data_IF_796868377979
#
_entry.id   IF_796868377979
#
_cell.length_a   1.000
_cell.length_b   1.000
_cell.length_c   1.000
_cell.angle_alpha   90.00
_cell.angle_beta   90.00
_cell.angle_gamma   90.00
#
_symmetry.space_group_name_H-M   'P 1'
#
loop_
_entity.id
_entity.type
_entity.pdbx_description
1 polymer ?
#
# COMPACT_ATOMS: atom_id res chain seq x y z
N UNK A 1 -20.11 -8.40 40.00
CA UNK A 1 -20.21 -6.90 39.28
C UNK A 1 -19.03 -7.18 38.27
N UNK A 2 -18.63 -8.03 37.59
CA UNK A 2 -18.21 -8.18 36.45
C UNK A 2 -18.53 -7.24 34.99
N UNK A 3 -18.12 -5.97 34.41
CA UNK A 3 -19.20 -5.67 33.00
C UNK A 3 -18.22 -6.51 32.00
N UNK A 4 -19.31 -6.99 31.88
CA UNK A 4 -19.10 -7.58 30.42
C UNK A 4 -18.53 -6.78 29.50
N UNK A 5 -17.44 -6.70 28.62
CA UNK A 5 -17.06 -5.50 27.59
C UNK A 5 -17.79 -6.00 25.97
N UNK A 6 -18.62 -5.62 25.07
CA UNK A 6 -18.88 -6.39 24.14
C UNK A 6 -17.77 -6.32 23.43
N UNK A 7 -17.20 -7.32 22.87
CA UNK A 7 -16.42 -7.39 21.44
C UNK A 7 -17.03 -7.62 20.13
N UNK A 8 -17.49 -6.12 19.56
CA UNK A 8 -18.09 -6.15 18.08
C UNK A 8 -17.08 -6.87 17.59
N UNK A 9 -16.69 -7.70 17.48
CA UNK A 9 -16.21 -8.14 15.81
C UNK A 9 -17.32 -7.62 14.68
N UNK A 10 -17.22 -7.11 14.23
CA UNK A 10 -18.44 -6.67 13.08
C UNK A 10 -18.16 -7.93 11.86
N UNK A 11 -18.39 -8.51 12.08
CA UNK A 11 -18.53 -9.47 10.71
C UNK A 11 -19.08 -8.88 9.55
N UNK A 12 -18.47 -7.53 8.96
CA UNK A 12 -19.07 -7.27 8.02
C UNK A 12 -18.25 -8.25 6.59
N UNK A 13 -19.39 -9.06 5.98
CA UNK A 13 -19.40 -9.68 5.02
C UNK A 13 -19.04 -8.94 3.60
N UNK A 14 -17.49 -9.44 3.20
CA UNK A 14 -16.76 -8.93 2.31
C UNK A 14 -17.66 -8.94 0.94
N UNK A 15 -18.70 -9.54 1.25
CA UNK A 15 -19.43 -10.03 -0.19
C UNK A 15 -20.12 -9.00 -0.85
N UNK A 16 -20.70 -7.98 -0.62
CA UNK A 16 -21.52 -6.69 -0.80
C UNK A 16 -20.52 -5.34 -0.39
N UNK A 17 -19.55 -5.37 0.03
CA UNK A 17 -18.92 -4.19 -0.10
C UNK A 17 -17.91 -3.79 -1.47
N UNK A 18 -18.54 -2.84 -2.04
CA UNK A 18 -17.97 -2.09 -3.11
C UNK A 18 -16.56 -1.90 -2.53
N UNK A 19 -15.31 -2.34 -3.26
CA UNK A 19 -13.79 -2.55 -3.43
C UNK A 19 -13.51 -1.00 -4.24
N UNK A 20 -12.98 0.24 -3.42
CA UNK A 20 -12.71 1.66 -3.89
C UNK A 20 -11.18 1.05 -4.32
N UNK A 21 -11.07 1.80 -5.65
CA UNK A 21 -9.43 1.39 -6.11
C UNK A 21 -9.37 3.34 -5.94
N UNK A 22 -8.49 3.53 -5.02
CA UNK A 22 -8.19 4.78 -4.64
C UNK A 22 -7.28 6.21 -5.67
N UNK A 23 -7.63 5.41 -6.75
CA UNK A 23 -6.66 5.86 -8.49
C UNK A 23 -7.77 5.93 -9.39
N UNK A 24 -9.08 5.75 -8.76
CA UNK A 24 -9.85 5.41 -9.94
C UNK A 24 -11.42 6.26 -9.64
N UNK A 25 -11.89 7.47 -10.25
CA UNK A 25 -12.75 8.26 -9.28
C UNK A 25 -14.01 7.41 -9.93
N UNK A 26 -14.09 6.87 -11.02
CA UNK A 26 -15.15 6.09 -11.27
C UNK A 26 -16.12 4.86 -10.46
N UNK A 27 -15.05 4.55 -9.20
CA UNK A 27 -14.50 3.42 -8.62
C UNK A 27 -15.32 3.78 -7.45
N UNK A 28 -15.37 5.30 -6.93
CA UNK A 28 -15.80 5.83 -5.81
C UNK A 28 -17.35 5.74 -5.30
N UNK A 29 -17.93 5.88 -4.05
CA UNK A 29 -19.63 5.42 -4.19
C UNK A 29 -20.25 6.64 -4.41
N UNK A 30 -21.27 6.64 -4.29
CA UNK A 30 -21.98 8.05 -4.48
C UNK A 30 -21.93 8.71 -3.54
N UNK A 31 -21.92 8.44 -1.88
CA UNK A 31 -21.73 9.65 -0.92
C UNK A 31 -20.11 10.24 -1.02
N UNK A 32 -19.58 9.41 -1.23
CA UNK A 32 -17.70 9.97 -1.08
C UNK A 32 -17.80 10.90 -2.11
N UNK A 33 -18.21 10.69 -3.61
CA UNK A 33 -18.49 11.77 -4.79
C UNK A 33 -19.25 12.86 -4.40
N UNK A 34 -20.66 12.97 -4.09
CA UNK A 34 -21.01 13.89 -3.70
C UNK A 34 -20.32 15.17 -2.75
N UNK A 35 -19.50 14.66 -1.93
CA UNK A 35 -19.11 14.95 -0.48
C UNK A 35 -17.61 15.53 -1.48
N UNK A 36 -16.84 15.31 -2.69
CA UNK A 36 -15.84 15.80 -3.04
C UNK A 36 -16.72 16.90 -4.19
N UNK A 37 -17.47 16.69 -4.60
CA UNK A 37 -18.21 17.67 -5.67
C UNK A 37 -18.80 19.02 -5.22
N UNK A 38 -19.23 18.77 -3.82
CA UNK A 38 -19.36 19.88 -2.76
C UNK A 38 -18.16 20.69 -3.10
N UNK A 39 -16.57 20.29 -2.10
CA UNK A 39 -15.57 20.81 -2.28
C UNK A 39 -14.69 20.82 -3.63
N UNK A 40 -15.68 20.94 -4.36
CA UNK A 40 -14.76 21.28 -5.82
C UNK A 40 -13.87 22.38 -5.88
N UNK A 41 -14.48 23.50 -5.89
CA UNK A 41 -13.59 24.68 -5.47
C UNK A 41 -12.63 24.56 -4.70
N UNK A 42 -12.62 23.83 -3.53
CA UNK A 42 -11.40 24.19 -2.40
C UNK A 42 -10.79 23.32 -3.09
N UNK A 43 -10.55 21.96 -3.61
CA UNK A 43 -10.04 20.92 -4.15
C UNK A 43 -9.30 21.28 -4.96
N UNK A 44 -9.33 22.12 -6.69
CA UNK A 44 -9.20 22.78 -7.60
C UNK A 44 -8.49 24.12 -7.07
N UNK A 45 -8.55 24.63 -6.31
CA UNK A 45 -8.15 26.45 -5.49
C UNK A 45 -7.18 25.90 -4.75
N UNK A 46 -6.88 24.25 -4.29
CA UNK A 46 -5.77 24.27 -3.36
C UNK A 46 -4.89 23.73 -4.33
N UNK A 47 -4.71 22.36 -5.36
CA UNK A 47 -3.61 22.70 -5.85
C UNK A 47 -3.19 23.51 -6.90
N UNK A 48 -4.03 24.10 -7.51
CA UNK A 48 -3.48 25.11 -8.31
C UNK A 48 -3.02 26.02 -7.64
N UNK A 49 -3.10 26.71 -6.81
CA UNK A 49 -2.07 27.50 -6.03
C UNK A 49 -1.29 27.21 -5.40
N UNK A 50 -0.85 25.61 -4.99
CA UNK A 50 0.27 24.85 -4.49
C UNK A 50 1.34 24.65 -6.26
N UNK A 51 0.73 24.49 -7.23
CA UNK A 51 1.42 24.52 -8.63
C UNK A 51 1.97 26.01 -8.63
N UNK A 52 1.38 26.80 -8.72
CA UNK A 52 1.78 28.29 -9.15
C UNK A 52 2.54 28.63 -8.24
N UNK A 53 2.59 28.21 -6.51
CA UNK A 53 3.82 28.63 -5.52
C UNK A 53 4.70 27.73 -6.03
N UNK A 54 4.24 25.90 -6.31
CA UNK A 54 5.69 25.76 -6.64
C UNK A 54 6.93 26.12 -8.11
N UNK A 55 5.82 26.95 -8.69
CA UNK A 55 6.85 27.01 -10.14
C UNK A 55 7.28 28.75 -10.08
N UNK A 56 6.71 29.60 -9.52
CA UNK A 56 7.03 31.04 -8.91
C UNK A 56 8.41 30.59 -7.97
N UNK A 57 8.06 30.36 -7.04
CA UNK A 57 9.23 30.50 -5.72
C UNK A 57 9.95 28.83 -5.76
N UNK A 58 9.32 27.80 -5.90
CA UNK A 58 10.16 26.82 -5.48
C UNK A 58 10.96 26.34 -6.73
N UNK A 59 10.81 26.18 -7.76
CA UNK A 59 11.29 26.42 -8.77
C UNK A 59 12.33 27.63 -9.21
N UNK A 60 11.91 28.71 -8.88
CA UNK A 60 12.39 30.33 -8.77
C UNK A 60 12.48 30.94 -10.23
N UNK A 61 11.05 30.39 -10.89
CA UNK A 61 11.04 31.25 -12.19
C UNK A 61 10.54 32.86 -11.88
N UNK A 62 10.18 33.30 -10.81
CA UNK A 62 10.15 34.59 -10.68
C UNK A 62 11.16 35.42 -10.40
N UNK A 63 12.20 36.21 -10.91
CA UNK A 63 13.02 37.43 -10.59
C UNK A 63 12.68 37.81 -8.82
N UNK A 64 11.24 38.04 -8.53
CA UNK A 64 10.98 38.59 -7.42
C UNK A 64 10.65 37.48 -6.53
N UNK A 65 11.21 36.61 -6.00
CA UNK A 65 10.48 34.95 -5.30
C UNK A 65 11.26 35.85 -3.72
N UNK A 66 10.06 35.86 -2.89
CA UNK A 66 10.71 36.29 -1.52
C UNK A 66 11.59 34.94 -1.37
N UNK A 67 12.21 35.43 0.24
CA UNK A 67 12.78 34.85 0.63
C UNK A 67 12.35 33.32 1.65
N UNK A 68 10.75 33.79 2.11
CA UNK A 68 9.98 32.98 2.42
C UNK A 68 8.55 32.45 1.64
N UNK A 69 8.56 31.13 1.37
CA UNK A 69 7.91 30.57 0.43
C UNK A 69 6.26 31.00 0.88
N UNK A 70 6.07 31.31 0.14
CA UNK A 70 3.78 31.64 0.47
C UNK A 70 3.22 30.56 0.56
N UNK A 71 2.72 31.02 1.49
CA UNK A 71 1.47 29.71 2.22
C UNK A 71 0.36 29.93 1.22
N UNK A 72 -0.12 28.71 0.90
CA UNK A 72 -1.63 28.51 0.32
C UNK A 72 -2.48 28.72 0.84
N UNK A 73 -3.51 29.79 0.40
CA UNK A 73 -4.25 29.82 1.02
C UNK A 73 -5.80 29.44 1.64
N UNK A 74 -5.72 28.39 0.34
CA UNK A 74 -6.73 27.02 0.46
C UNK A 74 -5.75 25.70 1.76
N UNK A 75 -5.20 26.23 2.05
CA UNK A 75 -4.35 25.29 3.07
C UNK A 75 -5.18 24.53 4.35
N UNK A 76 -5.55 25.57 4.99
CA UNK A 76 -6.31 25.29 6.47
C UNK A 76 -7.28 24.18 5.84
N UNK A 77 -8.77 24.90 5.12
CA UNK A 77 -10.01 24.37 4.64
C UNK A 77 -9.49 23.12 3.97
N UNK A 78 -8.42 22.93 3.25
CA UNK A 78 -7.83 21.11 2.62
C UNK A 78 -7.76 20.31 3.87
N UNK A 79 -6.95 21.17 4.39
CA UNK A 79 -6.59 19.95 5.93
C UNK A 79 -8.01 19.38 6.37
N UNK A 80 -8.74 20.55 6.86
CA UNK A 80 -10.32 20.00 7.75
C UNK A 80 -10.82 19.29 6.30
N UNK A 81 -10.98 19.40 5.44
CA UNK A 81 -11.44 18.25 3.70
C UNK A 81 -10.70 17.03 4.20
N UNK A 82 -9.53 17.02 4.23
CA UNK A 82 -8.81 15.55 4.17
C UNK A 82 -9.00 15.06 5.62
N UNK A 83 -9.24 15.93 6.81
CA UNK A 83 -9.74 14.94 7.96
C UNK A 83 -10.79 14.29 7.57
N UNK A 84 -12.09 14.96 7.39
CA UNK A 84 -13.57 15.13 6.98
C UNK A 84 -13.48 13.71 6.50
N UNK A 85 -12.66 13.59 4.67
CA UNK A 85 -12.93 12.35 3.96
C UNK A 85 -12.15 10.85 5.00
N UNK A 86 -10.70 11.24 4.98
CA UNK A 86 -10.40 10.55 6.10
C UNK A 86 -11.22 9.94 7.06
N UNK A 87 -12.10 10.34 7.78
CA UNK A 87 -12.94 9.76 8.64
C UNK A 87 -13.93 8.95 8.02
N UNK A 88 -14.23 9.34 6.81
CA UNK A 88 -15.43 8.57 5.91
C UNK A 88 -15.11 7.74 5.01
N UNK A 89 -13.13 7.50 4.90
CA UNK A 89 -12.66 6.38 4.29
C UNK A 89 -12.53 5.33 5.28
N UNK A 90 -12.59 5.53 6.78
CA UNK A 90 -12.61 4.16 7.39
C UNK A 90 -13.81 3.34 7.53
N UNK A 91 -14.76 3.57 7.07
CA UNK A 91 -15.52 2.50 7.01
C UNK A 91 -15.69 1.64 5.72
N UNK A 92 -15.16 2.39 5.27
CA UNK A 92 -15.07 1.80 3.62
C UNK A 92 -13.74 0.56 3.31
N UNK A 93 -13.86 -0.36 1.76
CA UNK A 93 -12.59 -1.11 1.97
C UNK A 93 -11.90 -0.59 0.95
N UNK A 94 -10.66 -0.83 0.55
CA UNK A 94 -9.59 -0.34 -0.50
C UNK A 94 -9.19 -1.99 -0.98
N UNK A 95 -8.93 -1.78 -2.11
CA UNK A 95 -7.77 -2.32 -3.40
C UNK A 95 -6.41 -1.90 -2.73
N UNK A 96 -5.92 -3.20 -2.42
CA UNK A 96 -4.40 -2.93 -1.88
C UNK A 96 -3.50 -3.86 -2.61
N UNK A 97 -2.15 -4.02 -2.30
CA UNK A 97 -1.68 -4.92 -3.14
C UNK A 97 0.24 -5.33 -2.32
N UNK A 98 0.16 -6.60 -1.90
CA UNK A 98 1.00 -7.17 -1.36
C UNK A 98 2.17 -8.06 -2.03
N UNK A 99 3.79 -6.94 -2.37
CA UNK A 99 4.99 -7.71 -2.88
C UNK A 99 5.92 -8.31 -2.42
N UNK A 100 6.05 -9.96 -2.70
CA UNK A 100 6.51 -10.79 -1.72
C UNK A 100 7.14 -12.02 -2.53
N UNK A 101 7.78 -12.70 -2.24
CA UNK A 101 7.89 -14.11 -2.80
C UNK A 101 8.14 -15.12 -1.69
N UNK A 102 6.87 -16.05 -2.45
CA UNK A 102 6.07 -17.55 -1.84
C UNK A 102 6.30 -19.03 -2.57
N UNK A 103 6.24 -19.47 -1.93
CA UNK A 103 5.93 -21.38 -2.72
C UNK A 103 4.50 -21.36 -2.70
N UNK A 104 4.23 -22.18 -3.73
CA UNK A 104 2.83 -22.64 -4.14
C UNK A 104 1.98 -23.09 -2.89
N UNK A 105 2.48 -23.87 -1.88
CA UNK A 105 2.09 -24.54 -0.38
C UNK A 105 1.21 -23.06 0.03
N UNK A 106 2.16 -22.02 0.38
CA UNK A 106 1.79 -20.36 0.98
C UNK A 106 0.90 -19.77 0.16
N UNK A 107 0.89 -20.12 -0.85
CA UNK A 107 -0.26 -19.68 -2.16
C UNK A 107 -1.17 -20.09 -2.04
N UNK A 108 -1.79 -21.34 -1.27
CA UNK A 108 -2.56 -22.09 -1.86
C UNK A 108 -3.43 -21.82 0.41
N UNK A 109 -2.29 -22.16 0.77
CA UNK A 109 -2.95 -21.34 2.24
C UNK A 109 -3.57 -20.20 2.14
N UNK A 110 -2.98 -19.14 1.34
CA UNK A 110 -3.13 -17.74 1.77
C UNK A 110 -4.72 -17.95 1.30
N UNK A 111 -5.29 -18.96 -0.37
CA UNK A 111 -6.09 -18.56 -0.59
C UNK A 111 -7.51 -19.73 0.11
N UNK A 112 -6.87 -20.55 1.22
CA UNK A 112 -7.54 -21.12 1.85
C UNK A 112 -7.87 -20.49 3.26
N UNK A 113 -7.04 -19.86 4.12
CA UNK A 113 -7.34 -19.60 5.26
C UNK A 113 -6.81 -18.34 5.36
N UNK A 114 -7.12 -17.73 4.26
CA UNK A 114 -6.80 -15.97 4.29
C UNK A 114 -5.50 -15.85 4.59
N UNK A 115 -4.88 -14.16 4.87
CA UNK A 115 -4.06 -13.92 5.31
C UNK A 115 -4.00 -13.75 6.90
N UNK A 116 -2.69 -13.93 7.23
CA UNK A 116 -2.28 -13.87 8.73
C UNK A 116 -0.85 -12.93 8.27
N UNK A 117 -1.38 -12.05 9.71
CA UNK A 117 -0.76 -10.81 10.23
C UNK A 117 1.06 -11.52 10.96
N UNK A 118 2.38 -10.98 10.33
CA UNK A 118 3.38 -11.47 10.71
C UNK A 118 3.91 -11.34 12.29
N UNK A 119 3.94 -12.62 12.67
CA UNK A 119 4.25 -12.90 14.52
C UNK A 119 5.50 -13.93 14.14
N UNK A 120 6.11 -14.45 15.36
CA UNK A 120 7.15 -15.24 15.74
C UNK A 120 6.70 -16.81 15.11
N UNK A 121 5.53 -16.85 15.86
CA UNK A 121 4.60 -18.30 15.31
C UNK A 121 4.23 -18.12 14.09
N UNK A 122 4.32 -17.39 13.03
CA UNK A 122 3.62 -17.99 11.91
C UNK A 122 5.05 -17.48 11.05
N UNK A 123 5.96 -16.49 11.56
CA UNK A 123 7.57 -16.83 10.99
C UNK A 123 7.94 -18.88 11.18
N UNK A 124 7.64 -18.74 12.26
CA UNK A 124 8.40 -20.26 12.63
C UNK A 124 7.67 -21.03 11.85
N UNK A 125 6.59 -21.25 11.71
CA UNK A 125 5.48 -22.02 11.36
C UNK A 125 5.84 -22.24 9.44
N UNK A 126 6.17 -20.68 9.08
CA UNK A 126 6.67 -21.44 7.77
C UNK A 126 7.96 -21.61 7.19
N UNK A 127 8.71 -21.09 8.11
CA UNK A 127 10.22 -21.78 8.37
C UNK A 127 10.63 -23.74 8.66
N UNK A 128 9.50 -24.24 9.40
CA UNK A 128 9.30 -25.55 9.61
C UNK A 128 8.97 -26.03 8.02
N UNK A 129 8.14 -25.61 8.04
CA UNK A 129 7.25 -25.72 6.12
C UNK A 129 8.46 -26.15 5.20
N UNK A 130 8.70 -25.26 5.17
CA UNK A 130 10.16 -24.61 4.49
C UNK A 130 11.49 -26.38 4.52
N UNK A 131 11.67 -26.14 5.32
CA UNK A 131 12.67 -27.54 6.67
C UNK A 131 11.62 -28.73 5.93
N UNK A 132 10.27 -29.04 6.40
CA UNK A 132 9.70 -30.04 6.01
C UNK A 132 9.98 -30.60 4.54
N UNK A 133 10.16 -29.44 3.92
CA UNK A 133 9.82 -30.15 1.93
C UNK A 133 11.64 -30.34 1.92
N UNK A 134 12.43 -30.46 2.89
CA UNK A 134 13.86 -30.76 2.45
C UNK A 134 14.91 -29.18 1.94
N UNK A 135 13.65 -28.29 1.91
CA UNK A 135 14.78 -26.83 1.44
C UNK A 135 15.96 -26.27 1.87
N UNK A 136 15.55 -26.33 3.38
CA UNK A 136 16.14 -25.43 4.48
C UNK A 136 16.70 -26.76 5.69
N UNK A 137 17.68 -26.61 6.18
CA UNK A 137 18.12 -27.32 7.21
C UNK A 137 17.13 -26.72 8.20
N UNK A 138 17.15 -27.52 9.55
CA UNK A 138 16.90 -27.18 10.86
C UNK A 138 17.78 -26.24 11.40
N UNK A 139 18.98 -26.07 11.23
CA UNK A 139 19.97 -24.65 11.55
C UNK A 139 19.95 -23.87 10.84
N UNK A 140 19.72 -23.63 9.89
CA UNK A 140 19.58 -22.36 8.81
C UNK A 140 18.49 -22.17 8.99
N UNK A 141 16.71 -22.64 9.18
CA UNK A 141 15.89 -21.76 9.74
C UNK A 141 15.97 -21.50 11.46
N UNK A 142 16.39 -21.84 12.22
CA UNK A 142 16.58 -21.54 13.62
C UNK A 142 17.57 -20.03 13.66
N UNK A 143 18.75 -19.95 12.53
CA UNK A 143 19.40 -19.12 12.90
C UNK A 143 18.71 -18.20 11.90
N UNK A 144 17.74 -17.90 10.52
CA UNK A 144 16.89 -16.54 9.78
C UNK A 144 15.86 -16.80 11.11
N UNK A 145 15.29 -17.67 11.61
CA UNK A 145 14.69 -17.13 12.58
C UNK A 145 15.07 -16.16 13.61
N UNK A 146 16.17 -16.20 14.88
CA UNK A 146 17.01 -15.52 14.98
C UNK A 146 17.98 -13.95 14.77
N UNK A 147 17.80 -14.27 13.69
CA UNK A 147 17.94 -12.94 12.58
C UNK A 147 16.90 -11.82 12.10
N UNK A 148 15.93 -12.51 12.72
CA UNK A 148 14.57 -11.59 11.85
C UNK A 148 14.21 -10.37 12.92
N UNK A 149 13.68 -9.53 11.85
CA UNK A 149 13.15 -8.45 13.03
C UNK A 149 12.45 -8.63 14.00
N UNK A 150 11.65 -9.32 14.40
CA UNK A 150 11.51 -10.07 15.74
C UNK A 150 12.39 -10.21 16.92
N UNK A 151 13.68 -9.73 16.29
CA UNK A 151 15.07 -9.56 17.64
C UNK A 151 15.96 -8.37 17.29
N UNK A 152 15.11 -7.31 17.07
CA UNK A 152 15.92 -6.52 16.36
C UNK A 152 14.73 -4.68 17.14
N UNK A 153 15.25 -3.74 16.66
CA UNK A 153 15.04 -2.85 16.53
C UNK A 153 13.73 -2.65 15.62
N UNK A 154 14.02 -3.07 15.03
CA UNK A 154 12.45 -3.40 13.94
C UNK A 154 11.39 -4.08 14.45
N UNK A 155 11.14 -4.58 15.47
CA UNK A 155 10.15 -5.22 16.16
C UNK A 155 8.58 -4.51 15.74
N UNK A 156 8.46 -3.41 16.50
CA UNK A 156 7.57 -2.58 16.47
C UNK A 156 7.03 -2.51 14.78
N UNK A 157 7.71 -2.12 14.08
CA UNK A 157 7.01 -2.08 12.66
C UNK A 157 6.94 -3.42 12.20
N UNK A 158 7.10 -4.46 12.72
CA UNK A 158 6.46 -5.93 11.93
C UNK A 158 5.78 -6.53 12.69
N UNK A 159 5.83 -7.01 13.81
CA UNK A 159 5.31 -7.44 14.77
C UNK A 159 4.17 -7.32 14.86
N UNK A 160 2.65 -8.27 14.58
CA UNK A 160 1.18 -8.07 14.58
C UNK A 160 0.71 -7.47 12.80
N UNK A 161 1.61 -7.11 11.89
CA UNK A 161 1.73 -6.82 10.79
C UNK A 161 1.25 -7.16 8.99
N UNK A 162 0.52 -7.08 8.69
CA UNK A 162 0.64 -7.07 7.07
C UNK A 162 0.43 -5.82 6.42
N UNK A 163 1.78 -5.88 5.51
CA UNK A 163 2.16 -4.44 4.69
C UNK A 163 1.60 -4.64 3.52
N UNK A 164 1.22 -3.27 2.95
CA UNK A 164 0.42 -3.26 1.67
C UNK A 164 1.07 -1.58 1.19
N UNK A 165 1.00 -1.77 -0.03
CA UNK A 165 1.14 -0.48 -1.15
C UNK A 165 -0.86 -0.38 -1.09
N UNK A 166 -1.24 0.88 -1.12
CA UNK A 166 -2.24 1.30 -1.98
C UNK A 166 -2.03 1.85 -3.62
N UNK A 167 -1.47 1.59 -4.10
CA UNK A 167 -1.53 1.47 -5.64
C UNK A 167 -0.73 0.72 -6.34
N UNK A 168 -0.65 0.41 -7.27
CA UNK A 168 -0.35 -0.86 -8.03
C UNK A 168 1.28 -0.16 -8.43
N UNK A 169 2.18 -0.68 -8.09
CA UNK A 169 3.62 -0.37 -8.53
C UNK A 169 4.57 -1.28 -9.71
N UNK A 170 5.19 -0.95 -10.62
CA UNK A 170 5.54 -1.87 -10.99
C UNK A 170 7.00 -3.04 -10.68
N UNK A 171 6.82 -4.06 -11.07
CA UNK A 171 8.07 -5.25 -11.09
C UNK A 171 9.65 -4.56 -10.38
N UNK A 172 9.65 -3.29 -11.65
CA UNK A 172 10.95 -3.02 -11.47
C UNK A 172 10.97 -2.00 -10.51
N UNK A 173 10.26 -0.72 -9.75
CA UNK A 173 10.24 -0.13 -8.78
C UNK A 173 11.43 -0.69 -7.73
N UNK A 174 12.17 0.19 -7.06
CA UNK A 174 13.20 0.23 -6.80
C UNK A 174 12.55 -0.11 -5.03
N UNK A 175 11.36 0.23 -4.92
CA UNK A 175 11.16 -0.36 -3.55
C UNK A 175 10.38 -1.93 -3.84
N UNK A 176 9.71 -2.06 -4.62
CA UNK A 176 9.31 -3.41 -5.16
C UNK A 176 10.15 -4.73 -4.92
N UNK A 177 11.08 -4.51 -5.72
CA UNK A 177 12.34 -5.63 -6.21
C UNK A 177 13.01 -6.45 -4.98
N UNK A 178 13.20 -5.32 -4.49
CA UNK A 178 13.49 -6.43 -2.81
C UNK A 178 12.84 -7.10 -2.07
N UNK A 179 11.17 -6.59 -1.93
CA UNK A 179 10.45 -7.93 -1.84
C UNK A 179 10.32 -8.81 -2.69
N UNK A 180 10.75 -9.00 -3.71
CA UNK A 180 10.24 -10.28 -4.56
C UNK A 180 11.82 -11.11 -4.32
N UNK A 181 12.60 -10.64 -4.44
CA UNK A 181 14.06 -11.37 -4.70
C UNK A 181 14.44 -12.28 -3.93
N UNK A 182 13.98 -12.41 -2.69
CA UNK A 182 14.33 -13.58 -1.83
C UNK A 182 13.12 -13.86 -0.79
N UNK A 183 13.00 -15.46 -0.53
CA UNK A 183 11.94 -16.04 -0.17
C UNK A 183 11.48 -15.15 1.33
N UNK A 184 9.77 -15.00 1.60
CA UNK A 184 9.71 -14.22 2.68
C UNK A 184 9.93 -12.93 3.03
N UNK A 185 10.39 -12.29 2.32
CA UNK A 185 10.50 -10.79 2.03
C UNK A 185 11.39 -9.96 3.19
N UNK A 186 10.70 -8.78 3.89
CA UNK A 186 10.93 -7.91 4.51
C UNK A 186 11.19 -8.81 6.07
N UNK A 187 10.52 -10.05 6.34
CA UNK A 187 10.27 -10.64 7.99
C UNK A 187 11.44 -11.96 7.75
N UNK A 188 11.70 -12.84 7.01
CA UNK A 188 12.63 -13.49 6.98
C UNK A 188 13.79 -13.24 6.30
N UNK A 189 13.90 -11.97 5.19
CA UNK A 189 15.26 -12.13 4.32
C UNK A 189 15.68 -11.15 4.48
N UNK A 190 15.40 -9.33 4.21
CA UNK A 190 15.78 -8.45 4.42
C UNK A 190 16.57 -7.86 5.13
N UNK A 191 16.79 -8.07 6.93
CA UNK A 191 17.76 -8.53 7.92
C UNK A 191 18.86 -9.16 7.57
N UNK A 192 19.05 -10.01 7.03
CA UNK A 192 20.01 -11.17 6.93
C UNK A 192 20.82 -10.92 6.11
N UNK A 193 22.22 -10.44 7.15
CA UNK A 193 23.08 -10.10 6.46
C UNK A 193 24.26 -11.19 5.87
N UNK A 194 24.33 -12.44 6.53
CA UNK A 194 25.23 -13.02 6.08
C UNK A 194 24.58 -14.03 4.70
N UNK A 195 25.26 -14.08 3.70
CA UNK A 195 25.03 -14.69 2.66
C UNK A 195 24.99 -16.08 2.44
N UNK A 196 25.55 -16.61 3.54
CA UNK A 196 25.21 -18.43 3.63
C UNK A 196 24.02 -18.69 4.24
N UNK A 197 23.50 -17.52 4.87
CA UNK A 197 21.80 -17.61 5.02
C UNK A 197 21.22 -17.30 3.85
N UNK A 198 21.48 -16.01 3.61
CA UNK A 198 20.61 -15.55 2.66
C UNK A 198 19.87 -15.96 1.55
N UNK A 199 21.82 -16.63 0.66
CA UNK A 199 21.32 -16.72 -0.88
C UNK A 199 20.37 -18.24 -1.20
N UNK A 200 20.23 -19.29 -0.54
CA UNK A 200 19.58 -20.20 -0.38
C UNK A 200 17.93 -19.62 -0.83
N UNK A 201 17.79 -18.70 -0.37
CA UNK A 201 16.10 -18.22 -0.10
C UNK A 201 15.75 -17.56 -1.55
N UNK A 202 17.11 -17.13 -2.32
CA UNK A 202 16.74 -16.88 -4.03
C UNK A 202 15.91 -17.88 -4.72
N UNK A 203 15.86 -19.33 -4.22
CA UNK A 203 15.47 -20.14 -4.77
C UNK A 203 14.26 -20.96 -4.20
N UNK A 204 13.66 -19.97 -3.04
CA UNK A 204 12.76 -20.49 -2.45
C UNK A 204 11.37 -20.03 -3.22
N UNK A 205 10.42 -20.66 -3.23
CA UNK A 205 9.16 -20.29 -4.49
C UNK A 205 9.19 -19.03 -5.50
N UNK A 206 8.40 -18.05 -5.94
CA UNK A 206 8.40 -17.20 -6.51
C UNK A 206 7.92 -15.59 -6.62
N UNK A 207 8.33 -14.96 -7.31
CA UNK A 207 7.40 -13.45 -7.14
C UNK A 207 6.35 -13.93 -7.37
N UNK A 208 5.76 -13.26 -6.73
CA UNK A 208 4.11 -12.61 -6.03
C UNK A 208 3.76 -11.56 -5.83
N UNK A 209 2.48 -10.97 -6.29
CA UNK A 209 1.56 -9.71 -6.24
C UNK A 209 0.56 -10.53 -5.60
N UNK A 210 0.32 -10.14 -3.95
CA UNK A 210 -1.34 -10.11 -4.00
C UNK A 210 -2.33 -8.77 -4.10
N UNK A 211 -2.95 -8.83 -4.44
CA UNK A 211 -4.44 -8.19 -4.27
C UNK A 211 -5.42 -8.53 -3.53
N UNK A 212 -5.35 -7.31 -2.70
CA UNK A 212 -5.97 -7.24 -0.88
C UNK A 212 -7.41 -6.43 -0.84
N UNK A 213 -8.76 -6.78 -0.22
CA UNK A 213 -9.72 -6.15 -0.32
C UNK A 213 -9.50 -5.28 1.42
N UNK A 214 -8.46 -4.40 1.58
CA UNK A 214 -8.44 -4.08 2.71
C UNK A 214 -9.47 -2.98 3.43
N UNK A 215 -10.23 -3.74 4.55
CA UNK A 215 -10.75 -2.64 5.23
C UNK A 215 -10.18 -1.25 5.88
N UNK A 216 -10.20 -0.48 6.16
CA UNK A 216 -10.23 0.21 6.43
C UNK A 216 -10.00 0.86 8.02
N UNK A 217 -10.94 0.42 8.53
CA UNK A 217 -10.83 0.41 9.68
C UNK A 217 -10.00 -0.89 10.58
N UNK A 218 -9.50 -1.69 9.59
CA UNK A 218 -8.48 -2.43 10.04
C UNK A 218 -7.33 -2.35 9.70
N UNK A 219 -7.15 -0.59 10.19
CA UNK A 219 -5.77 0.18 9.73
C UNK A 219 -6.04 1.43 10.15
N UNK A 220 -4.51 2.30 10.28
CA UNK A 220 -4.48 3.34 10.63
C UNK A 220 -4.33 4.42 9.87
N UNK A 221 -5.01 3.95 8.53
CA UNK A 221 -4.91 4.75 7.37
C UNK A 221 -5.82 5.47 6.60
N UNK A 222 -6.79 5.30 7.18
CA UNK A 222 -8.04 6.04 6.62
C UNK A 222 -7.48 7.98 5.98
N UNK A 223 -6.86 8.10 7.20
CA UNK A 223 -6.73 9.78 6.46
C UNK A 223 -5.60 9.47 5.31
N UNK A 224 -4.66 8.69 5.37
CA UNK A 224 -3.82 8.53 4.35
C UNK A 224 -4.41 8.46 2.86
N UNK A 225 -5.42 7.20 3.16
CA UNK A 225 -6.50 7.28 2.13
C UNK A 225 -7.43 8.45 1.82
N UNK A 226 -7.75 8.85 2.43
CA UNK A 226 -8.66 10.03 2.21
C UNK A 226 -7.59 11.39 1.65
N UNK A 227 -6.60 11.28 1.70
CA UNK A 227 -5.83 12.28 0.48
C UNK A 227 -5.76 11.97 -0.60
N UNK A 228 -5.23 10.13 -0.66
CA UNK A 228 -5.46 9.63 -2.00
C UNK A 228 -6.61 9.97 -2.76
N UNK A 229 -7.95 9.95 -1.84
CA UNK A 229 -9.06 10.14 -2.74
C UNK A 229 -9.67 11.88 -2.89
N UNK A 230 -8.75 12.49 -2.42
CA UNK A 230 -8.90 14.21 -2.86
C UNK A 230 -8.16 13.99 -4.32
N UNK A 231 -6.62 13.52 -3.86
CA UNK A 231 -6.21 14.18 -4.88
C UNK A 231 -6.43 12.92 -6.49
N UNK A 232 -6.70 12.18 -6.17
CA UNK A 232 -7.36 11.39 -7.86
C UNK A 232 -9.01 12.58 -8.39
N UNK A 233 -9.54 12.62 -7.41
CA UNK A 233 -10.77 13.48 -7.61
C UNK A 233 -10.23 15.13 -8.63
N UNK A 234 -9.30 15.24 -7.85
CA UNK A 234 -8.55 17.07 -8.09
C UNK A 234 -8.19 16.67 -10.02
N UNK A 235 -7.13 15.85 -9.74
CA UNK A 235 -6.95 15.39 -11.31
C UNK A 235 -7.82 15.11 -12.32
N UNK A 236 -9.04 14.05 -11.43
CA UNK A 236 -10.18 14.02 -12.85
C UNK A 236 -10.90 15.64 -13.36
N UNK A 237 -10.38 16.47 -12.34
CA UNK A 237 -11.11 17.88 -12.43
C UNK A 237 -10.11 19.00 -13.56
N UNK A 238 -9.44 18.01 -13.61
CA UNK A 238 -7.75 18.46 -14.56
C UNK A 238 -7.03 19.14 -13.82
N UNK A 239 -6.53 19.24 -12.49
CA UNK A 239 -5.14 19.59 -11.87
C UNK A 239 -4.32 18.88 -11.93
N UNK A 240 -3.47 18.76 -11.29
CA UNK A 240 -1.73 18.20 -11.23
C UNK A 240 -1.38 17.58 -10.33
N UNK A 241 -2.42 16.93 -9.04
CA UNK A 241 -1.54 16.70 -8.04
C UNK A 241 -0.61 15.75 -8.52
N UNK A 242 0.31 14.41 -7.62
CA UNK A 242 1.05 13.63 -7.46
C UNK A 242 -0.17 12.15 -6.75
N UNK A 243 0.19 11.29 -7.40
CA UNK A 243 -0.95 10.33 -6.83
C UNK A 243 -1.18 10.38 -5.69
N UNK A 244 -0.41 10.74 -4.67
CA UNK A 244 -0.76 10.09 -3.16
C UNK A 244 -0.42 9.28 -2.39
N UNK A 245 0.09 8.08 -3.25
CA UNK A 245 0.25 6.65 -3.09
C UNK A 245 1.02 6.37 -1.52
N UNK A 246 0.35 5.70 -0.85
CA UNK A 246 1.03 5.38 0.49
C UNK A 246 1.22 3.51 0.55
N UNK A 247 1.98 3.49 1.58
CA UNK A 247 2.06 2.22 2.69
C UNK A 247 1.17 2.23 3.12
N UNK A 248 0.56 1.14 3.67
CA UNK A 248 -0.30 0.53 4.74
C UNK A 248 -0.70 -0.51 5.46
N UNK A 249 -0.93 -1.11 6.43
CA UNK A 249 -0.80 -2.61 6.87
C UNK A 249 -1.91 -2.53 7.48
N UNK A 250 -2.15 -4.17 8.11
CA UNK A 250 -3.77 -4.43 8.76
C UNK A 250 -2.84 -4.94 9.80
N UNK A 251 -3.81 -4.61 11.20
CA UNK A 251 -3.12 -5.11 12.44
C UNK A 251 -4.08 -6.92 12.94
N UNK A 252 -4.79 -7.22 12.18
CA UNK A 252 -5.65 -8.04 11.89
C UNK A 252 -5.56 -9.09 11.05
N UNK A 253 -5.54 -10.32 10.94
CA UNK A 253 -6.13 -11.54 10.33
C UNK A 253 -6.84 -10.95 9.28
N UNK A 254 -7.24 -11.21 8.04
CA UNK A 254 -7.91 -11.22 7.03
C UNK A 254 -8.51 -12.47 6.57
N UNK A 255 -9.72 -12.32 6.18
CA UNK A 255 -10.49 -13.78 5.65
C UNK A 255 -10.05 -14.31 3.99
N UNK A 256 -10.19 -15.26 3.94
CA UNK A 256 -9.52 -15.80 2.71
C UNK A 256 -10.39 -15.19 1.47
N UNK A 257 -11.66 -14.46 1.60
CA UNK A 257 -12.24 -14.07 0.84
C UNK A 257 -11.96 -11.86 0.64
N UNK A 258 -11.03 -11.90 1.18
CA UNK A 258 -10.10 -10.74 1.39
C UNK A 258 -9.10 -10.86 0.09
N UNK A 259 -9.04 -11.89 -0.05
CA UNK A 259 -7.68 -12.58 -1.39
C UNK A 259 -8.81 -11.61 -2.69
N UNK A 260 -8.11 -10.96 -3.51
CA UNK A 260 -8.87 -10.62 -4.55
C UNK A 260 -8.09 -11.76 -5.85
N UNK A 261 -6.76 -11.94 -6.00
CA UNK A 261 -5.71 -11.94 -6.67
C UNK A 261 -4.66 -12.43 -6.35
N UNK A 262 -4.14 -13.52 -7.23
CA UNK A 262 -2.72 -14.05 -6.86
C UNK A 262 -1.88 -13.99 -8.16
N UNK A 263 -0.89 -12.90 -8.41
CA UNK A 263 -0.12 -13.17 -9.44
C UNK A 263 1.15 -13.37 -9.21
N UNK A 264 2.06 -13.93 -10.33
CA UNK A 264 2.88 -14.61 -10.27
C UNK A 264 3.99 -14.40 -11.57
N UNK A 265 5.05 -14.24 -11.09
CA UNK A 265 6.00 -14.27 -12.21
C UNK A 265 5.79 -15.30 -13.39
N UNK A 266 5.42 -15.03 -14.86
CA UNK A 266 5.62 -15.47 -15.95
C UNK A 266 3.78 -15.09 -16.54
N UNK A 267 2.66 -14.93 -15.39
CA UNK A 267 1.69 -14.14 -15.78
C UNK A 267 1.97 -12.61 -16.44
N UNK A 268 0.51 -12.02 -17.46
CA UNK A 268 0.70 -11.34 -18.00
C UNK A 268 -0.02 -10.02 -17.31
N UNK A 269 -0.50 -10.65 -15.94
CA UNK A 269 -1.07 -9.33 -15.25
C UNK A 269 0.13 -8.75 -14.23
N UNK A 270 1.29 -9.91 -14.10
CA UNK A 270 2.42 -9.47 -13.22
C UNK A 270 3.19 -8.74 -13.50
N UNK A 271 3.61 -8.98 -15.20
CA UNK A 271 4.28 -7.75 -15.97
C UNK A 271 3.85 -6.51 -16.34
N UNK A 272 2.51 -6.87 -15.98
CA UNK A 272 1.27 -5.34 -16.72
C UNK A 272 1.85 -4.69 -15.57
N UNK A 273 1.47 -5.52 -14.27
CA UNK A 273 1.53 -4.71 -12.85
C UNK A 273 1.83 -3.31 -12.30
N UNK A 274 1.36 -2.04 -12.42
CA UNK A 274 1.44 -0.92 -12.12
C UNK A 274 1.98 0.04 -13.37
N UNK A 275 1.83 -0.60 -14.76
CA UNK A 275 1.53 0.09 -15.83
C UNK A 275 0.20 -0.16 -16.72
N UNK A 276 0.04 -0.97 -17.13
CA UNK A 276 -1.08 -1.09 -17.87
C UNK A 276 -2.32 -2.56 -16.66
N UNK A 277 -1.93 -2.75 -15.72
CA UNK A 277 -2.95 -3.25 -15.08
C UNK A 277 -2.40 -2.41 -13.57
N UNK A 278 -3.80 -2.53 -13.07
CA UNK A 278 -5.19 -3.03 -12.96
C UNK A 278 -5.59 -2.45 -14.83
N UNK A 279 -6.79 -2.99 -15.30
CA UNK A 279 -7.15 -2.35 -16.41
C UNK A 279 -7.60 -0.64 -16.47
N UNK A 280 -6.97 0.38 -16.73
CA UNK A 280 -7.06 1.11 -16.66
C UNK A 280 -6.38 2.34 -15.59
N UNK A 281 -5.78 1.80 -15.00
CA UNK A 281 -4.70 2.20 -14.25
C UNK A 281 -3.39 2.82 -14.72
N UNK A 282 -3.20 4.15 -14.73
CA UNK A 282 -2.31 5.10 -15.17
C UNK A 282 -1.64 5.68 -13.70
N UNK A 283 0.18 5.45 -13.75
CA UNK A 283 0.68 6.36 -12.99
C UNK A 283 0.68 7.59 -13.32
N UNK A 284 -0.42 8.52 -12.49
CA UNK A 284 0.08 9.44 -12.76
C UNK A 284 1.23 10.73 -12.72
N UNK A 285 2.53 10.29 -12.06
CA UNK A 285 3.51 10.40 -11.24
C UNK A 285 4.68 10.59 -12.58
N UNK A 286 4.42 9.48 -13.45
CA UNK A 286 5.07 9.20 -14.65
C UNK A 286 4.32 10.57 -15.51
N UNK A 287 6.19 11.47 -15.87
CA UNK A 287 5.60 12.69 -16.67
C UNK A 287 5.53 13.59 -15.93
N UNK A 288 4.84 13.33 -14.67
CA UNK A 288 4.28 14.50 -13.51
C UNK A 288 5.32 15.88 -13.86
N UNK A 289 6.42 15.46 -13.61
CA UNK A 289 7.65 17.11 -14.23
C UNK A 289 7.21 17.67 -15.00
N UNK A 290 6.78 17.28 -16.24
CA UNK A 290 6.45 17.97 -18.05
C UNK A 290 5.39 18.34 -17.48
N UNK A 291 4.39 17.38 -16.94
CA UNK A 291 2.86 18.28 -16.71
C UNK A 291 2.87 19.13 -15.77
N UNK A 292 3.87 19.12 -14.68
CA UNK A 292 3.86 20.77 -13.71
C UNK A 292 4.77 21.70 -14.72
N UNK A 293 5.49 21.48 -14.87
CA UNK A 293 6.91 22.40 -15.64
C UNK A 293 6.97 22.98 -17.19
N UNK A 294 6.28 21.67 -17.97
CA UNK A 294 6.10 22.05 -19.50
C UNK A 294 7.40 21.76 -20.31
N UNK A 295 8.80 21.26 -18.85
CA UNK A 295 10.39 20.66 -19.17
C UNK A 295 10.08 19.22 -19.41
N UNK A 296 10.35 18.80 -21.11
CA UNK A 296 10.21 17.72 -20.92
C UNK A 296 12.18 17.16 -20.06
N UNK A 297 11.86 15.51 -19.86
CA UNK A 297 12.26 15.18 -18.85
C UNK A 297 14.04 14.68 -20.10
#
# INVERSE_FOLDING_TARGET
MCSDIPTNAANVSVADQRIIDVWEVRKFDANLLAQLEENEPLITGYFEAEKQIFLSHDLGRDPRRSMLRPSNPYAHGFLELKEMIGLQMEMRTIRAFHYTRLTDDEVENILEAGIQVSTPETLRQRLDAIVSSGILSVDVADQLFAESPFHSDQLDARLGKFWLTSHPLAICNSGVVPLMERWGGEVASMWVRDRSLSDPLLKIGRPRIIEVAVPLNATKHSYMAGGAIIATFGRSRGTTPEKFAFDLYVEVALPPQAVLAVHAEGDIAFNAMGREYPEGYIDVDVGLWEELTGEGE
#
